data_IF_179732520116
#
_entry.id   IF_179732520116
#
_cell.length_a   1.000
_cell.length_b   1.000
_cell.length_c   1.000
_cell.angle_alpha   90.00
_cell.angle_beta   90.00
_cell.angle_gamma   90.00
#
_symmetry.space_group_name_H-M   'P 1'
#
loop_
_entity.id
_entity.type
_entity.pdbx_description
1 polymer ?
#
# COMPACT_ATOMS: atom_id res chain seq x y z
N UNK A 1 -41.26 -35.84 52.26
CA UNK A 1 -41.76 -35.94 51.43
C UNK A 1 -40.77 -35.14 50.34
N UNK A 2 -39.86 -35.25 50.17
CA UNK A 2 -38.49 -34.62 49.52
C UNK A 2 -39.11 -34.73 48.04
N UNK A 3 -39.38 -34.20 47.24
CA UNK A 3 -39.98 -33.99 46.03
C UNK A 3 -38.55 -33.77 45.43
N UNK A 4 -37.63 -34.84 44.85
CA UNK A 4 -36.57 -34.76 43.90
C UNK A 4 -37.15 -34.06 43.16
N UNK A 5 -36.81 -32.82 41.93
CA UNK A 5 -36.65 -32.29 40.94
C UNK A 5 -36.54 -33.64 39.42
N UNK A 6 -37.52 -33.84 39.32
CA UNK A 6 -37.63 -35.02 38.46
C UNK A 6 -36.74 -34.58 36.87
N UNK A 7 -35.50 -35.28 36.81
CA UNK A 7 -34.78 -34.99 35.58
C UNK A 7 -35.14 -35.36 34.32
N UNK A 8 -35.09 -34.50 33.35
CA UNK A 8 -36.12 -35.15 32.33
C UNK A 8 -34.98 -35.72 31.61
N UNK A 9 -35.64 -37.09 31.31
CA UNK A 9 -35.05 -38.15 30.25
C UNK A 9 -35.22 -38.15 28.81
N UNK A 10 -34.47 -37.60 28.30
CA UNK A 10 -34.39 -37.11 26.72
C UNK A 10 -33.46 -38.11 26.10
N UNK A 11 -33.40 -38.68 25.07
CA UNK A 11 -32.50 -39.42 24.28
C UNK A 11 -31.77 -38.62 23.18
N UNK A 12 -30.49 -38.36 22.72
CA UNK A 12 -30.00 -38.15 22.32
C UNK A 12 -30.50 -37.77 20.86
N UNK A 13 -31.04 -38.40 20.18
CA UNK A 13 -31.72 -37.87 18.73
C UNK A 13 -32.90 -37.33 19.11
N UNK A 14 -33.95 -37.34 20.15
CA UNK A 14 -34.50 -35.95 20.43
C UNK A 14 -34.08 -34.77 20.70
N UNK A 15 -32.76 -34.82 21.62
CA UNK A 15 -32.08 -33.64 21.66
C UNK A 15 -31.67 -33.02 20.55
N UNK A 16 -30.98 -33.96 19.44
CA UNK A 16 -30.84 -33.49 18.27
C UNK A 16 -32.07 -33.32 17.55
N UNK A 17 -32.89 -33.48 17.23
CA UNK A 17 -34.02 -33.34 16.85
C UNK A 17 -35.09 -31.94 17.06
N UNK A 18 -34.97 -31.45 18.50
CA UNK A 18 -35.03 -30.25 19.04
C UNK A 18 -34.23 -28.83 18.48
N UNK A 19 -32.63 -29.45 18.68
CA UNK A 19 -31.64 -28.33 18.72
C UNK A 19 -31.97 -27.93 16.90
N UNK A 20 -32.11 -28.75 15.99
CA UNK A 20 -32.57 -28.78 14.34
C UNK A 20 -33.81 -27.81 14.21
N UNK A 21 -34.84 -28.19 15.08
CA UNK A 21 -36.30 -27.59 14.44
C UNK A 21 -35.69 -26.11 15.47
N UNK A 22 -35.21 -25.86 16.28
CA UNK A 22 -34.78 -24.76 17.07
C UNK A 22 -34.03 -23.29 15.71
N UNK A 23 -33.11 -24.80 15.29
CA UNK A 23 -32.33 -23.82 14.15
C UNK A 23 -32.72 -23.32 13.35
N UNK A 24 -33.81 -24.61 12.58
CA UNK A 24 -35.00 -23.71 11.75
C UNK A 24 -35.83 -22.64 11.56
N UNK A 25 -36.12 -22.68 12.77
CA UNK A 25 -37.02 -21.57 13.20
C UNK A 25 -36.37 -19.86 12.86
N UNK A 26 -34.78 -20.36 13.63
CA UNK A 26 -33.86 -19.17 13.83
C UNK A 26 -34.11 -18.88 11.93
N UNK A 27 -33.22 -19.47 11.19
CA UNK A 27 -33.06 -19.52 9.90
C UNK A 27 -34.46 -18.81 9.05
N UNK A 28 -35.25 -19.46 9.55
CA UNK A 28 -36.89 -19.03 8.74
C UNK A 28 -37.11 -17.36 8.92
N UNK A 29 -36.59 -16.68 10.41
CA UNK A 29 -36.87 -16.08 10.73
C UNK A 29 -36.20 -14.75 10.80
N UNK A 30 -34.40 -15.42 10.82
CA UNK A 30 -33.63 -14.16 10.07
C UNK A 30 -34.08 -14.04 8.50
N UNK A 31 -34.25 -15.17 8.19
CA UNK A 31 -34.38 -14.88 6.47
C UNK A 31 -35.14 -14.21 5.97
N UNK A 32 -36.69 -14.24 7.26
CA UNK A 32 -37.81 -12.70 6.92
C UNK A 32 -37.41 -11.49 7.51
N UNK A 33 -36.87 -11.65 8.39
CA UNK A 33 -36.54 -9.89 9.06
C UNK A 33 -34.94 -9.24 8.69
N UNK A 34 -34.41 -10.45 8.13
CA UNK A 34 -32.79 -9.66 7.79
C UNK A 34 -32.81 -9.88 5.70
N UNK A 35 -32.37 -8.55 5.30
CA UNK A 35 -32.25 -8.77 3.69
C UNK A 35 -31.60 -9.72 3.06
N UNK A 36 -31.51 -10.66 2.39
CA UNK A 36 -30.58 -11.58 1.80
C UNK A 36 -29.50 -10.88 1.15
N UNK A 37 -28.73 -9.51 0.98
CA UNK A 37 -27.77 -9.45 0.61
C UNK A 37 -26.44 -9.51 1.60
N UNK A 38 -25.67 -10.39 1.02
CA UNK A 38 -24.27 -10.42 1.95
C UNK A 38 -23.99 -9.33 2.91
N UNK A 39 -24.43 -9.46 4.16
CA UNK A 39 -24.54 -8.15 5.09
C UNK A 39 -23.83 -8.98 6.21
N UNK A 40 -22.92 -8.39 7.15
CA UNK A 40 -22.19 -8.76 7.92
C UNK A 40 -22.89 -8.98 8.85
N UNK A 41 -24.12 -8.07 9.24
CA UNK A 41 -24.76 -8.30 10.58
C UNK A 41 -25.86 -9.58 10.29
N UNK A 42 -26.00 -10.12 9.20
CA UNK A 42 -26.23 -11.21 9.26
C UNK A 42 -26.01 -12.16 9.56
N UNK A 43 -24.59 -12.14 9.35
CA UNK A 43 -23.91 -13.17 9.91
C UNK A 43 -23.81 -13.47 11.38
N UNK A 44 -23.41 -12.21 12.20
CA UNK A 44 -23.02 -11.70 13.50
C UNK A 44 -24.42 -12.38 14.30
N UNK A 45 -25.54 -12.06 13.62
CA UNK A 45 -26.88 -12.37 14.36
C UNK A 45 -27.43 -14.21 14.40
N UNK A 46 -26.57 -14.51 13.20
CA UNK A 46 -26.65 -16.02 12.88
C UNK A 46 -25.58 -16.71 14.10
N UNK A 47 -24.75 -16.14 14.43
CA UNK A 47 -23.40 -16.03 15.47
C UNK A 47 -24.19 -16.50 16.43
N UNK A 48 -25.00 -15.15 16.55
CA UNK A 48 -25.25 -14.77 18.34
C UNK A 48 -26.36 -15.42 18.61
N UNK A 49 -27.29 -15.93 17.64
CA UNK A 49 -28.78 -17.21 17.55
C UNK A 49 -28.09 -18.50 17.94
N UNK A 50 -26.75 -19.00 17.48
CA UNK A 50 -26.35 -20.57 17.63
C UNK A 50 -25.78 -20.40 18.98
N UNK A 51 -24.92 -19.56 19.45
CA UNK A 51 -24.36 -18.97 20.92
C UNK A 51 -25.64 -19.05 21.51
N UNK A 52 -26.53 -18.38 21.71
CA UNK A 52 -27.60 -18.30 22.57
C UNK A 52 -28.45 -19.96 22.68
N UNK A 53 -28.44 -20.33 21.42
CA UNK A 53 -28.84 -21.96 21.52
C UNK A 53 -28.08 -23.08 22.49
N UNK A 54 -26.96 -22.55 22.28
CA UNK A 54 -25.67 -23.80 22.89
C UNK A 54 -26.02 -22.98 24.39
N UNK A 55 -25.84 -21.59 24.90
CA UNK A 55 -26.03 -21.05 26.11
C UNK A 55 -27.62 -21.67 26.76
N UNK A 56 -28.99 -22.44 25.86
CA UNK A 56 -29.72 -22.38 26.26
C UNK A 56 -29.99 -23.93 26.50
N UNK A 57 -29.16 -24.55 26.12
CA UNK A 57 -29.09 -26.22 25.76
C UNK A 57 -28.13 -26.70 27.25
N UNK A 58 -26.90 -25.45 27.46
CA UNK A 58 -26.36 -26.18 28.54
C UNK A 58 -26.87 -25.68 29.93
N UNK A 59 -27.23 -24.42 30.30
CA UNK A 59 -28.45 -23.82 31.01
C UNK A 59 -29.72 -25.37 31.51
N UNK A 60 -30.09 -25.91 29.93
CA UNK A 60 -31.05 -27.07 30.26
C UNK A 60 -30.44 -27.97 30.55
N UNK A 61 -29.25 -28.13 30.62
CA UNK A 61 -28.27 -29.40 31.01
C UNK A 61 -28.60 -30.14 32.74
N UNK A 62 -28.44 -28.79 33.20
CA UNK A 62 -28.49 -29.30 34.94
C UNK A 62 -30.04 -30.40 35.17
N UNK A 63 -30.98 -30.16 34.47
CA UNK A 63 -32.25 -30.47 34.49
C UNK A 63 -32.58 -31.66 33.69
N UNK A 64 -31.61 -32.36 32.86
CA UNK A 64 -32.04 -33.18 31.40
C UNK A 64 -30.92 -34.38 31.72
N UNK A 65 -31.43 -35.69 31.70
CA UNK A 65 -30.57 -37.16 31.60
C UNK A 65 -30.60 -37.13 30.28
N UNK A 66 -29.41 -37.52 29.61
CA UNK A 66 -29.12 -38.50 28.01
C UNK A 66 -28.97 -39.85 28.63
N UNK A 67 -30.34 -40.35 27.98
CA UNK A 67 -30.22 -41.83 28.48
C UNK A 67 -29.46 -42.73 27.36
N UNK A 68 -28.77 -42.27 26.45
CA UNK A 68 -28.11 -43.11 24.96
C UNK A 68 -26.89 -42.52 25.07
N UNK A 69 -26.57 -41.90 26.16
CA UNK A 69 -25.04 -40.99 25.62
C UNK A 69 -24.05 -41.85 26.99
N UNK A 70 -22.82 -41.77 26.66
CA UNK A 70 -22.09 -41.75 28.19
C UNK A 70 -21.98 -40.90 29.16
N UNK A 71 -22.16 -41.42 29.98
CA UNK A 71 -22.26 -41.05 31.54
C UNK A 71 -21.31 -39.42 31.79
N UNK A 72 -20.49 -39.51 31.07
CA UNK A 72 -19.70 -38.39 31.01
C UNK A 72 -19.68 -37.38 29.56
N UNK A 73 -20.17 -37.81 28.89
CA UNK A 73 -20.34 -36.92 27.33
C UNK A 73 -21.39 -35.40 27.96
N UNK A 74 -21.04 -34.51 27.45
CA UNK A 74 -21.39 -33.05 27.56
C UNK A 74 -22.20 -33.11 26.54
N UNK A 75 -23.32 -32.62 26.92
CA UNK A 75 -24.67 -31.86 25.49
C UNK A 75 -23.86 -31.23 24.36
N UNK A 76 -23.05 -30.32 25.02
CA UNK A 76 -22.34 -30.06 23.96
C UNK A 76 -21.72 -31.38 22.51
N UNK A 77 -20.69 -32.24 23.33
CA UNK A 77 -20.26 -33.36 22.57
C UNK A 77 -21.81 -33.73 21.38
N UNK A 78 -22.73 -34.31 22.17
CA UNK A 78 -23.64 -35.10 21.85
C UNK A 78 -24.53 -33.98 20.59
N UNK A 79 -24.29 -32.60 20.72
CA UNK A 79 -24.47 -31.72 19.56
C UNK A 79 -23.76 -31.13 18.76
N UNK A 80 -22.52 -31.19 19.18
CA UNK A 80 -21.20 -31.08 17.74
C UNK A 80 -21.32 -31.81 17.02
N UNK A 81 -22.08 -33.16 16.24
CA UNK A 81 -22.08 -33.52 15.17
C UNK A 81 -23.51 -32.72 14.02
N UNK A 82 -24.18 -32.24 14.90
CA UNK A 82 -25.34 -31.56 14.23
C UNK A 82 -25.05 -29.59 14.29
N UNK A 83 -24.14 -29.36 14.74
CA UNK A 83 -23.64 -27.78 14.64
C UNK A 83 -22.92 -28.01 13.30
N UNK A 84 -22.02 -28.70 13.30
CA UNK A 84 -21.37 -29.01 12.11
C UNK A 84 -22.07 -28.82 10.77
N UNK A 85 -23.43 -29.21 10.98
CA UNK A 85 -23.94 -29.29 9.53
C UNK A 85 -24.47 -27.69 9.18
N UNK A 86 -24.19 -26.43 10.39
CA UNK A 86 -25.18 -25.08 10.57
C UNK A 86 -23.75 -24.02 10.50
N UNK A 87 -22.39 -24.56 10.94
CA UNK A 87 -21.53 -23.53 11.40
C UNK A 87 -20.37 -23.56 9.71
N UNK A 88 -20.13 -22.67 9.67
CA UNK A 88 -19.60 -22.39 8.00
C UNK A 88 -17.96 -23.35 8.25
N UNK A 89 -17.24 -24.21 7.64
CA UNK A 89 -16.28 -24.97 8.20
C UNK A 89 -14.95 -24.16 7.65
N UNK A 90 -14.23 -23.89 8.28
CA UNK A 90 -12.75 -23.32 8.10
C UNK A 90 -12.37 -23.55 7.23
N UNK A 91 -11.93 -21.94 6.28
CA UNK A 91 -11.62 -22.59 5.31
C UNK A 91 -10.04 -21.63 5.00
N UNK A 92 -9.48 -23.24 5.04
CA UNK A 92 -7.58 -23.10 5.16
C UNK A 92 -7.43 -22.23 3.99
N UNK A 93 -7.86 -22.40 2.85
CA UNK A 93 -7.44 -21.32 1.82
C UNK A 93 -7.05 -19.75 1.89
N UNK A 94 -8.53 -19.27 2.69
CA UNK A 94 -8.61 -18.16 3.03
C UNK A 94 -7.86 -17.65 4.09
N UNK A 95 -7.79 -18.84 5.29
CA UNK A 95 -6.77 -18.35 6.29
C UNK A 95 -5.37 -18.18 5.70
N UNK A 96 -4.84 -18.88 5.26
CA UNK A 96 -3.46 -18.25 4.53
C UNK A 96 -3.56 -17.50 3.50
N UNK A 97 -4.70 -16.94 2.93
CA UNK A 97 -4.75 -15.49 2.10
C UNK A 97 -4.87 -14.59 3.24
N UNK A 98 -5.30 -14.24 4.04
CA UNK A 98 -5.07 -13.59 5.02
C UNK A 98 -3.73 -13.42 6.11
N UNK A 99 -3.15 -14.98 6.17
CA UNK A 99 -2.01 -14.79 6.65
C UNK A 99 -1.04 -14.19 5.72
N UNK A 100 -0.65 -14.51 4.37
CA UNK A 100 -0.11 -14.02 3.39
C UNK A 100 -0.14 -12.25 3.15
N UNK A 101 -1.38 -12.13 3.54
CA UNK A 101 -1.84 -10.33 3.56
C UNK A 101 -1.43 -9.79 5.04
N UNK A 102 -1.28 -10.50 5.76
CA UNK A 102 -0.75 -10.20 6.80
C UNK A 102 0.51 -9.63 7.27
N UNK A 103 1.12 -10.45 6.30
CA UNK A 103 2.34 -10.76 6.04
C UNK A 103 3.24 -9.75 5.00
N UNK A 104 2.27 -9.79 3.98
CA UNK A 104 2.56 -8.15 3.06
C UNK A 104 2.80 -7.10 3.62
N UNK A 105 1.21 -6.94 4.68
CA UNK A 105 1.32 -5.46 5.14
C UNK A 105 2.22 -5.28 6.47
N UNK A 106 3.24 -5.95 7.02
CA UNK A 106 4.29 -6.37 7.89
C UNK A 106 5.35 -5.64 7.32
N UNK A 107 5.36 -6.11 5.69
CA UNK A 107 6.77 -5.99 4.90
C UNK A 107 6.74 -4.92 4.25
N UNK A 108 5.31 -4.19 3.82
CA UNK A 108 5.40 -2.79 3.70
C UNK A 108 5.20 -1.97 4.25
N UNK A 109 5.22 -2.24 5.91
CA UNK A 109 4.88 -1.28 6.98
C UNK A 109 6.66 -0.92 7.47
N UNK A 110 7.44 -2.16 7.56
CA UNK A 110 8.84 -1.71 7.57
C UNK A 110 9.45 -1.54 6.91
N UNK A 111 9.29 -1.44 5.52
CA UNK A 111 9.70 -1.06 3.95
C UNK A 111 9.51 0.79 4.21
N UNK A 112 8.19 1.45 4.56
CA UNK A 112 8.02 2.17 4.70
C UNK A 112 8.53 3.29 6.01
N UNK A 113 8.74 2.41 6.98
CA UNK A 113 9.33 2.52 8.15
C UNK A 113 10.80 3.27 7.75
N UNK A 114 11.32 2.26 7.57
CA UNK A 114 12.65 1.94 6.51
C UNK A 114 13.09 3.30 5.70
N UNK A 115 12.69 3.46 4.61
CA UNK A 115 12.18 4.87 4.14
C UNK A 115 12.02 5.93 4.51
N UNK A 116 10.97 6.39 5.68
CA UNK A 116 11.05 7.01 6.22
C UNK A 116 12.59 7.85 7.32
N UNK A 117 12.75 6.73 7.43
CA UNK A 117 14.19 7.24 7.97
C UNK A 117 15.54 7.59 7.23
N UNK A 118 15.81 6.57 6.34
CA UNK A 118 16.38 6.55 5.49
C UNK A 118 16.41 7.57 4.10
N UNK A 119 15.74 7.86 3.40
CA UNK A 119 15.40 8.40 2.39
C UNK A 119 15.62 9.84 2.82
N UNK A 120 15.48 10.41 3.46
CA UNK A 120 15.74 11.94 3.83
C UNK A 120 17.09 12.05 4.11
N UNK A 121 17.71 11.03 4.68
CA UNK A 121 19.77 11.09 5.25
C UNK A 121 19.95 11.04 4.01
N UNK A 122 19.67 10.28 3.02
CA UNK A 122 20.32 9.96 1.74
C UNK A 122 20.11 11.05 0.26
N UNK A 123 18.69 11.59 0.47
CA UNK A 123 19.17 12.70 -0.15
C UNK A 123 19.95 13.40 0.32
N UNK A 124 20.10 13.94 1.46
CA UNK A 124 20.59 15.28 1.95
C UNK A 124 22.14 14.81 2.03
N UNK A 125 22.48 13.79 1.40
CA UNK A 125 23.75 13.23 1.58
C UNK A 125 24.47 13.15 -0.07
N UNK A 126 23.47 13.04 -0.77
CA UNK A 126 23.62 13.20 -2.32
C UNK A 126 23.40 15.00 -2.75
N UNK A 127 22.73 15.89 -2.12
CA UNK A 127 22.54 16.86 -2.29
C UNK A 127 23.90 18.12 -1.48
N UNK A 128 24.56 17.18 -0.27
CA UNK A 128 25.51 17.76 0.29
C UNK A 128 26.95 17.49 -0.61
N UNK A 129 27.40 16.55 -1.04
CA UNK A 129 27.80 15.98 -2.14
C UNK A 129 28.21 16.94 -2.96
N UNK A 130 26.97 16.81 -4.07
CA UNK A 130 26.96 17.69 -5.25
C UNK A 130 27.72 19.10 -4.83
N UNK A 131 26.98 19.80 -3.68
CA UNK A 131 27.37 20.84 -3.29
C UNK A 131 28.77 20.89 -3.07
N UNK A 132 29.11 19.93 -2.43
CA UNK A 132 30.84 20.26 -1.60
C UNK A 132 31.66 20.08 -3.35
N UNK A 133 31.30 19.25 -4.53
CA UNK A 133 31.91 19.08 -5.56
C UNK A 133 32.02 20.77 -5.90
N UNK A 134 30.84 21.08 -6.35
CA UNK A 134 30.66 22.63 -7.09
C UNK A 134 31.49 23.65 -6.47
N UNK A 135 31.57 23.16 -5.09
CA UNK A 135 32.16 24.40 -4.20
C UNK A 135 33.69 23.93 -4.48
N UNK A 136 33.99 22.65 -4.52
CA UNK A 136 35.72 22.33 -5.06
C UNK A 136 36.04 22.93 -6.63
N UNK A 137 35.35 22.77 -7.36
CA UNK A 137 35.37 23.29 -8.90
C UNK A 137 35.40 24.51 -8.75
N UNK A 138 34.70 25.64 -8.00
CA UNK A 138 34.92 26.89 -7.82
C UNK A 138 36.35 27.14 -7.11
N UNK A 139 36.61 26.84 -5.77
CA UNK A 139 37.93 27.01 -5.25
C UNK A 139 39.30 26.87 -6.14
N UNK A 140 39.08 25.64 -7.40
CA UNK A 140 40.07 25.07 -8.28
C UNK A 140 39.77 26.47 -8.78
N UNK A 141 39.23 27.14 -9.76
CA UNK A 141 39.57 28.43 -10.58
C UNK A 141 39.63 29.42 -9.87
N UNK A 142 39.33 29.70 -8.49
CA UNK A 142 39.78 30.68 -7.66
C UNK A 142 40.96 30.85 -7.52
N UNK A 143 41.52 29.61 -7.01
CA UNK A 143 43.35 29.40 -7.15
C UNK A 143 43.84 29.62 -8.42
N UNK A 144 43.52 28.95 -9.40
CA UNK A 144 43.81 29.53 -10.71
C UNK A 144 43.92 31.23 -11.17
N UNK A 145 43.03 31.51 -10.84
CA UNK A 145 42.91 33.30 -11.07
C UNK A 145 43.72 34.07 -10.28
N UNK A 146 44.18 33.64 -8.71
CA UNK A 146 44.70 33.91 -7.53
C UNK A 146 46.37 33.62 -8.46
N UNK A 147 46.57 32.58 -8.82
CA UNK A 147 48.02 32.27 -9.51
C UNK A 147 48.14 33.23 -10.80
N UNK A 148 47.54 33.31 -11.59
CA UNK A 148 47.54 34.46 -12.60
C UNK A 148 48.02 35.97 -11.89
N UNK A 149 46.95 36.21 -11.00
CA UNK A 149 47.37 37.91 -10.54
C UNK A 149 48.93 37.81 -9.62
N UNK A 150 49.15 36.44 -8.73
CA UNK A 150 50.53 36.86 -8.44
C UNK A 150 51.68 36.40 -8.86
N UNK A 151 51.73 36.00 -10.21
CA UNK A 151 52.20 35.93 -11.13
C UNK A 151 53.23 37.26 -11.80
N UNK A 152 51.90 38.15 -11.74
CA UNK A 152 52.26 39.24 -12.35
C UNK A 152 52.43 40.65 -10.96
N UNK A 153 52.85 40.31 -9.82
CA UNK A 153 53.13 40.95 -9.26
C UNK A 153 54.37 41.53 -7.88
N UNK A 154 55.39 40.61 -8.92
CA UNK A 154 56.72 40.61 -8.01
C UNK A 154 57.53 41.14 -9.55
N UNK A 155 57.47 42.13 -9.57
CA UNK A 155 58.87 43.23 -10.62
C UNK A 155 58.33 44.57 -10.39
N UNK A 156 58.45 44.98 -9.61
CA UNK A 156 58.62 46.31 -9.03
C UNK A 156 59.95 47.05 -9.89
N UNK A 157 60.23 48.73 -10.26
CA UNK A 157 59.16 49.33 -10.87
C UNK A 157 59.01 50.43 -11.89
N UNK A 158 58.34 51.41 -12.08
CA UNK A 158 59.08 52.98 -13.22
C UNK A 158 58.24 52.62 -14.59
N UNK A 159 56.77 53.63 -14.07
CA UNK A 159 56.78 54.41 -15.20
C UNK A 159 56.30 54.18 -16.67
N UNK A 160 55.29 54.33 -17.15
CA UNK A 160 55.05 54.86 -18.50
C UNK A 160 54.20 55.16 -19.39
N UNK A 161 52.38 55.99 -18.96
CA UNK A 161 51.59 55.29 -20.43
C UNK A 161 51.82 54.44 -21.31
N UNK A 162 51.29 53.65 -21.71
CA UNK A 162 51.02 52.87 -22.91
C UNK A 162 49.93 52.76 -23.12
N UNK A 163 48.80 53.67 -23.73
CA UNK A 163 47.92 52.55 -24.28
C UNK A 163 47.89 51.69 -25.02
N UNK A 164 47.96 50.51 -24.77
CA UNK A 164 47.60 49.05 -24.91
C UNK A 164 46.05 48.81 -25.83
N UNK A 165 45.74 49.66 -26.99
CA UNK A 165 45.10 49.09 -28.18
C UNK A 165 44.90 47.51 -27.70
N UNK A 166 43.35 47.08 -27.13
CA UNK A 166 42.61 45.99 -26.89
C UNK A 166 42.51 46.06 -28.54
N UNK A 167 43.65 45.66 -29.41
CA UNK A 167 43.01 44.91 -30.64
C UNK A 167 42.10 43.97 -30.72
N UNK A 168 40.85 44.56 -30.39
CA UNK A 168 39.39 43.60 -30.25
C UNK A 168 39.33 42.58 -31.66
N UNK A 169 39.80 41.75 -31.51
CA UNK A 169 39.66 40.63 -32.59
C UNK A 169 38.20 40.84 -33.28
N UNK A 170 37.87 42.04 -34.50
CA UNK A 170 36.56 41.83 -34.79
C UNK A 170 36.11 40.68 -35.32
N UNK A 171 36.56 40.01 -36.49
CA UNK A 171 36.54 39.04 -36.87
C UNK A 171 36.35 38.13 -35.99
N UNK A 172 36.71 37.60 -35.17
CA UNK A 172 36.40 36.41 -34.24
C UNK A 172 34.97 37.05 -33.68
N UNK A 173 34.51 38.12 -33.37
CA UNK A 173 33.34 38.78 -32.86
C UNK A 173 32.16 38.15 -33.66
N UNK A 174 32.84 38.77 -35.18
CA UNK A 174 31.75 38.77 -36.45
C UNK A 174 31.35 37.45 -36.45
N UNK A 175 32.66 36.21 -36.55
CA UNK A 175 32.20 35.24 -36.74
C UNK A 175 31.14 34.46 -35.90
N UNK A 176 31.68 34.38 -34.72
CA UNK A 176 30.70 34.79 -33.57
C UNK A 176 28.87 34.70 -33.47
N UNK A 177 29.06 35.60 -33.94
CA UNK A 177 27.84 36.46 -33.78
C UNK A 177 27.01 35.72 -35.47
N UNK A 178 27.97 35.76 -36.33
CA UNK A 178 27.32 35.16 -37.56
C UNK A 178 26.98 33.35 -36.93
N UNK A 179 27.50 32.69 -36.76
CA UNK A 179 27.34 31.52 -35.99
C UNK A 179 25.88 31.61 -35.03
N UNK A 180 25.97 32.42 -34.08
CA UNK A 180 25.15 32.32 -33.32
C UNK A 180 23.73 32.77 -33.96
N UNK A 181 23.42 33.15 -34.92
CA UNK A 181 22.97 33.88 -35.97
C UNK A 181 22.26 32.60 -36.61
N UNK A 182 23.18 32.41 -37.39
CA UNK A 182 23.04 30.46 -37.79
C UNK A 182 22.26 29.43 -37.25
N UNK A 183 23.06 29.57 -36.04
CA UNK A 183 22.27 28.38 -34.80
C UNK A 183 20.57 28.70 -34.74
N UNK A 184 20.24 30.28 -34.44
CA UNK A 184 19.22 30.53 -34.37
C UNK A 184 18.35 29.98 -35.27
N UNK A 185 18.56 30.24 -36.70
CA UNK A 185 17.99 30.00 -37.64
C UNK A 185 17.64 28.78 -37.95
N UNK A 186 18.65 27.49 -37.75
CA UNK A 186 18.20 26.24 -37.18
C UNK A 186 17.22 25.91 -36.51
N UNK A 187 17.29 26.32 -34.94
CA UNK A 187 16.37 26.57 -33.91
C UNK A 187 15.37 26.62 -34.19
N UNK A 188 14.66 27.76 -35.07
CA UNK A 188 13.66 28.53 -35.17
C UNK A 188 13.00 27.85 -36.62
N UNK A 189 13.38 26.77 -37.40
CA UNK A 189 12.98 25.61 -38.30
C UNK A 189 12.81 24.35 -37.54
N UNK A 190 13.55 23.90 -36.37
CA UNK A 190 13.60 22.77 -35.83
C UNK A 190 12.48 22.67 -34.77
N UNK A 191 11.91 23.83 -33.80
CA UNK A 191 11.20 24.02 -33.33
C UNK A 191 9.36 23.94 -33.56
N UNK A 192 9.17 23.91 -34.51
CA UNK A 192 7.81 23.33 -34.78
C UNK A 192 7.92 22.01 -35.49
N UNK A 193 8.64 21.36 -35.81
CA UNK A 193 8.92 19.98 -36.22
C UNK A 193 9.01 18.93 -34.84
N UNK A 194 9.93 19.87 -33.60
CA UNK A 194 9.60 19.42 -32.59
C UNK A 194 8.36 19.33 -31.78
N UNK A 195 7.84 20.58 -31.54
CA UNK A 195 6.62 20.77 -31.26
C UNK A 195 5.89 19.58 -31.42
N UNK A 196 5.38 19.34 -33.09
CA UNK A 196 4.62 18.59 -34.00
C UNK A 196 5.02 16.82 -33.25
N UNK A 197 6.49 16.81 -33.05
CA UNK A 197 6.64 15.32 -32.64
C UNK A 197 5.60 15.24 -31.13
N UNK A 198 6.09 15.97 -30.50
CA UNK A 198 5.58 16.00 -28.97
C UNK A 198 4.09 16.05 -29.27
N UNK A 199 3.70 16.65 -29.93
CA UNK A 199 2.23 16.78 -29.81
C UNK A 199 1.62 15.14 -30.71
N UNK A 200 2.04 14.58 -31.32
CA UNK A 200 2.16 12.88 -31.91
C UNK A 200 2.04 12.02 -30.44
N UNK A 201 3.31 12.29 -30.13
CA UNK A 201 3.60 11.73 -28.98
C UNK A 201 2.46 11.51 -27.76
N UNK A 202 2.48 12.73 -27.32
CA UNK A 202 1.03 12.72 -26.41
C UNK A 202 -0.46 12.34 -26.93
N UNK A 203 -0.43 12.46 -28.11
CA UNK A 203 -2.11 11.95 -28.86
C UNK A 203 -1.47 10.37 -28.78
N UNK A 204 -0.05 9.53 -28.77
CA UNK A 204 0.19 7.91 -28.69
C UNK A 204 -0.31 7.92 -27.55
N UNK A 205 0.46 8.56 -26.26
CA UNK A 205 0.29 7.84 -25.09
C UNK A 205 -0.98 8.01 -24.67
N UNK A 206 -1.56 8.90 -25.15
CA UNK A 206 -3.78 9.14 -24.99
C UNK A 206 -4.18 7.96 -25.51
N UNK A 207 -3.55 7.49 -26.69
CA UNK A 207 -4.47 6.45 -26.86
C UNK A 207 -4.18 5.13 -26.46
N UNK A 208 -2.88 4.85 -26.11
CA UNK A 208 -2.32 3.88 -24.80
C UNK A 208 -3.04 3.89 -23.88
N UNK A 209 -3.17 4.60 -23.01
CA UNK A 209 -4.02 5.03 -21.91
C UNK A 209 -5.41 4.82 -21.94
N UNK A 210 -6.10 5.33 -22.99
CA UNK A 210 -7.57 4.74 -23.88
C UNK A 210 -7.88 3.28 -23.85
N UNK A 211 -6.62 2.70 -24.67
CA UNK A 211 -7.06 1.44 -24.54
C UNK A 211 -6.85 0.44 -23.53
N UNK A 212 -5.79 0.42 -22.71
CA UNK A 212 -5.40 0.12 -21.15
C UNK A 212 -6.75 0.06 -20.40
N UNK A 213 -7.44 1.28 -20.45
CA UNK A 213 -8.50 1.60 -19.84
C UNK A 213 -9.71 1.10 -20.75
N UNK A 214 -10.04 0.36 -21.77
CA UNK A 214 -10.92 0.04 -22.18
C UNK A 214 -11.23 -1.85 -21.67
N UNK A 215 -9.96 -1.60 -21.55
CA UNK A 215 -9.45 -3.66 -21.09
C UNK A 215 -9.79 -4.03 -20.15
N UNK A 216 -10.32 -2.87 -18.73
CA UNK A 216 -10.52 -2.96 -17.69
C UNK A 216 -12.42 -3.46 -17.17
#
# INVERSE_FOLDING_TARGET
MSSQPSKLDITAGQLRSIYTQFQSVFDEKVSLHLPQEHDATKGEVLLELQKFLMEGMDAASSSLGVVDAPENASIADVLAQSRDQFVEPFDLGLNEQVRQKYQEWEDQTVKAAQLRREAPRKLREMYESEAQDVLHEVDVLIENFSREDGNSRTKSPSETHQDQDLELNWASLQNDYSEALARLALVKDELPKNHARVKKLEQLVLFLESELDSER
#
